data_IF_203767457296
#
_entry.id   IF_203767457296
#
_cell.length_a   1.000
_cell.length_b   1.000
_cell.length_c   1.000
_cell.angle_alpha   90.00
_cell.angle_beta   90.00
_cell.angle_gamma   90.00
#
_symmetry.space_group_name_H-M   'P 1'
#
loop_
_entity.id
_entity.type
_entity.pdbx_description
1 polymer ?
#
# COMPACT_ATOMS: atom_id res chain seq x y z
N UNK A 1 -2.89 -40.18 -17.28
CA UNK A 1 -3.96 -39.07 -18.56
C UNK A 1 -4.24 -37.80 -17.99
N UNK A 2 -3.82 -36.70 -17.68
CA UNK A 2 -4.09 -35.59 -16.54
C UNK A 2 -5.74 -34.73 -17.13
N UNK A 3 -6.79 -35.06 -16.77
CA UNK A 3 -8.06 -34.87 -17.16
C UNK A 3 -8.27 -33.80 -17.02
N UNK A 4 -7.39 -32.56 -16.99
CA UNK A 4 -7.52 -31.05 -16.58
C UNK A 4 -6.47 -30.32 -18.20
N UNK A 5 -6.05 -30.91 -18.82
CA UNK A 5 -5.10 -29.93 -19.83
C UNK A 5 -5.88 -29.07 -20.65
N UNK A 6 -7.16 -29.39 -20.59
CA UNK A 6 -7.93 -28.92 -21.40
C UNK A 6 -9.11 -27.79 -21.51
N UNK A 7 -8.64 -27.15 -20.13
CA UNK A 7 -9.78 -26.30 -19.78
C UNK A 7 -9.07 -24.46 -20.68
N UNK A 8 -9.52 -24.49 -21.72
CA UNK A 8 -9.87 -23.69 -22.65
C UNK A 8 -10.23 -22.52 -21.94
N UNK A 9 -9.22 -21.07 -21.74
CA UNK A 9 -9.71 -19.65 -20.97
C UNK A 9 -10.88 -19.03 -21.64
N UNK A 10 -12.18 -20.11 -22.22
CA UNK A 10 -12.94 -19.32 -23.50
C UNK A 10 -14.48 -18.75 -22.18
N UNK A 11 -14.58 -19.56 -21.10
CA UNK A 11 -15.66 -19.96 -20.46
C UNK A 11 -15.95 -19.25 -18.86
N UNK A 12 -14.92 -18.49 -18.46
CA UNK A 12 -15.08 -17.65 -17.27
C UNK A 12 -15.14 -16.07 -17.56
N UNK A 13 -16.03 -15.70 -19.11
CA UNK A 13 -16.95 -14.73 -18.75
C UNK A 13 -18.25 -14.56 -18.74
N UNK A 14 -18.86 -15.11 -17.80
CA UNK A 14 -20.11 -14.94 -17.44
C UNK A 14 -20.88 -13.79 -17.06
N UNK A 15 -20.38 -12.24 -16.80
CA UNK A 15 -20.46 -11.71 -16.38
C UNK A 15 -20.10 -10.09 -16.52
N UNK A 16 -19.63 -10.43 -17.60
CA UNK A 16 -19.21 -8.81 -18.28
C UNK A 16 -19.87 -7.12 -18.09
N UNK A 17 -21.28 -7.38 -17.65
CA UNK A 17 -22.14 -6.71 -16.87
C UNK A 17 -21.71 -6.31 -15.61
N UNK A 18 -21.50 -7.57 -14.95
CA UNK A 18 -21.24 -7.14 -13.30
C UNK A 18 -19.96 -6.63 -13.18
N UNK A 19 -18.89 -6.85 -14.06
CA UNK A 19 -17.54 -5.83 -14.01
C UNK A 19 -17.36 -4.73 -14.09
N UNK A 20 -18.75 -4.00 -14.77
CA UNK A 20 -19.12 -2.56 -15.12
C UNK A 20 -19.57 -1.76 -13.75
N UNK A 21 -19.72 -2.82 -12.77
CA UNK A 21 -20.58 -1.54 -11.69
C UNK A 21 -19.51 -0.93 -10.71
N UNK A 22 -19.53 -0.11 -10.41
CA UNK A 22 -19.01 0.71 -9.85
C UNK A 22 -18.40 0.38 -8.80
N UNK A 23 -16.81 0.26 -8.41
CA UNK A 23 -15.98 -0.43 -7.48
C UNK A 23 -16.10 1.39 -6.81
N UNK A 24 -15.15 0.87 -6.03
CA UNK A 24 -14.30 2.48 -5.43
C UNK A 24 -13.72 3.26 -6.40
N UNK A 25 -13.88 4.30 -6.72
CA UNK A 25 -13.27 4.90 -7.99
C UNK A 25 -11.79 5.25 -7.56
N UNK A 26 -10.98 4.68 -9.17
CA UNK A 26 -9.61 4.43 -8.93
C UNK A 26 -9.08 6.31 -8.80
N UNK A 27 -8.29 5.74 -7.27
CA UNK A 27 -7.27 7.08 -7.06
C UNK A 27 -6.92 8.11 -8.27
N UNK A 28 -6.87 9.28 -8.52
CA UNK A 28 -5.90 9.98 -9.19
C UNK A 28 -4.81 9.62 -9.09
N UNK A 29 -3.46 10.01 -9.92
CA UNK A 29 -1.93 9.48 -10.13
C UNK A 29 -1.58 10.43 -8.51
N UNK A 30 -2.05 12.00 -8.69
CA UNK A 30 -2.26 12.41 -7.90
C UNK A 30 -2.32 12.07 -6.20
N UNK A 31 -3.51 11.83 -5.90
CA UNK A 31 -3.91 10.98 -4.56
C UNK A 31 -3.15 9.93 -4.20
N UNK A 32 -2.27 9.09 -5.00
CA UNK A 32 -1.54 7.81 -5.09
C UNK A 32 -0.30 8.27 -4.11
N UNK A 33 0.01 7.21 -2.64
CA UNK A 33 0.80 7.53 -2.15
C UNK A 33 2.16 6.86 -2.60
N UNK A 34 2.73 7.23 -3.87
CA UNK A 34 3.57 5.95 -4.66
C UNK A 34 5.03 6.55 -4.72
N UNK A 35 5.02 7.90 -3.86
CA UNK A 35 6.88 8.44 -4.17
C UNK A 35 7.18 7.45 -2.64
N UNK A 36 8.96 7.44 -2.71
CA UNK A 36 9.10 6.41 -1.72
C UNK A 36 10.44 7.08 -1.46
N UNK A 37 10.58 7.40 -0.32
CA UNK A 37 11.57 7.91 0.30
C UNK A 37 12.39 6.87 1.20
N UNK A 38 13.57 7.17 1.06
CA UNK A 38 14.70 6.36 1.85
C UNK A 38 15.43 7.39 2.57
N UNK A 39 15.34 6.56 4.11
CA UNK A 39 16.10 7.60 5.48
C UNK A 39 17.30 6.89 5.87
N UNK A 40 18.30 7.51 5.93
CA UNK A 40 19.72 6.86 6.50
C UNK A 40 19.47 7.09 7.69
N UNK A 41 19.62 5.80 8.70
CA UNK A 41 19.66 5.97 10.00
C UNK A 41 20.91 4.95 10.24
N UNK A 42 21.27 5.79 11.83
CA UNK A 42 22.11 4.21 12.31
C UNK A 42 21.54 3.28 13.13
N UNK A 43 22.07 2.62 13.50
CA UNK A 43 21.25 1.15 14.40
C UNK A 43 20.33 1.89 15.51
N UNK A 44 20.93 2.94 16.64
CA UNK A 44 20.23 3.67 18.03
C UNK A 44 19.33 4.11 17.23
N UNK A 45 19.62 5.22 16.17
CA UNK A 45 17.89 6.21 15.83
C UNK A 45 17.33 5.06 15.25
N UNK A 46 17.49 4.08 14.31
CA UNK A 46 16.21 3.16 13.88
C UNK A 46 15.81 2.52 15.49
N UNK A 47 16.72 2.24 16.62
CA UNK A 47 15.59 1.54 17.74
C UNK A 47 15.24 2.43 18.16
N UNK A 48 15.07 3.68 18.56
CA UNK A 48 14.54 4.98 19.16
C UNK A 48 13.50 4.98 18.35
N UNK A 49 13.07 5.56 17.04
CA UNK A 49 12.26 5.77 16.01
C UNK A 49 11.14 4.41 16.39
N UNK A 50 11.49 3.18 15.94
CA UNK A 50 10.92 1.90 16.44
C UNK A 50 10.10 2.35 17.80
N UNK A 51 10.46 2.22 18.87
CA UNK A 51 10.39 2.72 20.15
C UNK A 51 8.89 3.97 20.68
N UNK A 52 9.43 4.89 20.15
CA UNK A 52 8.49 6.05 19.88
C UNK A 52 7.42 5.89 19.13
N UNK A 53 7.43 4.64 17.93
CA UNK A 53 6.24 5.08 17.10
C UNK A 53 5.30 3.90 17.94
N UNK A 54 5.75 2.74 18.66
CA UNK A 54 5.23 2.01 18.85
C UNK A 54 4.27 2.67 20.35
N UNK A 55 4.72 3.52 20.93
CA UNK A 55 4.33 4.30 22.04
C UNK A 55 2.73 4.72 22.02
N UNK A 56 3.12 5.06 20.36
CA UNK A 56 1.54 5.88 19.78
C UNK A 56 1.18 4.71 19.44
N UNK A 57 1.27 3.44 19.72
CA UNK A 57 0.45 2.85 18.65
C UNK A 57 0.50 2.92 16.84
N UNK A 58 1.56 3.16 16.68
CA UNK A 58 1.53 3.81 14.96
C UNK A 58 2.93 2.74 14.50
N UNK A 59 2.57 2.34 13.21
CA UNK A 59 4.11 2.06 12.32
C UNK A 59 4.47 2.77 12.05
N UNK A 60 5.89 2.91 12.04
CA UNK A 60 6.83 3.70 11.80
C UNK A 60 6.79 4.39 10.34
N UNK A 61 6.53 3.79 9.15
CA UNK A 61 6.23 4.62 7.96
C UNK A 61 4.93 5.71 8.44
N UNK A 62 4.19 5.50 9.12
CA UNK A 62 2.99 6.19 9.78
C UNK A 62 3.61 7.51 10.45
N UNK A 63 4.19 6.58 11.94
CA UNK A 63 4.65 7.85 12.82
C UNK A 63 5.77 9.07 11.73
N UNK A 64 6.81 8.44 10.88
CA UNK A 64 7.67 9.47 10.35
C UNK A 64 6.57 10.41 9.56
N UNK A 65 5.76 10.06 8.96
CA UNK A 65 5.00 10.57 7.85
C UNK A 65 3.93 12.02 9.19
N UNK A 66 3.85 11.53 9.48
CA UNK A 66 3.06 12.38 10.85
C UNK A 66 4.02 13.67 11.41
N UNK A 67 5.16 13.07 12.18
CA UNK A 67 6.22 14.00 12.33
C UNK A 67 6.48 14.80 10.73
N UNK A 68 7.10 14.33 9.72
CA UNK A 68 7.58 15.19 8.89
C UNK A 68 6.00 16.24 8.68
N UNK A 69 4.79 15.95 8.55
CA UNK A 69 3.97 16.86 8.43
C UNK A 69 3.84 17.94 9.41
N UNK A 70 3.84 17.64 10.81
CA UNK A 70 4.31 18.81 11.61
C UNK A 70 5.24 19.82 11.75
N UNK A 71 5.90 18.84 10.78
CA UNK A 71 7.57 20.09 11.07
C UNK A 71 7.36 21.08 9.20
N UNK A 72 6.11 20.84 8.58
CA UNK A 72 6.23 21.53 7.44
C UNK A 72 6.86 21.03 6.53
N UNK A 73 7.67 19.72 6.50
CA UNK A 73 8.56 19.33 5.38
C UNK A 73 7.35 18.65 4.08
N UNK A 74 6.31 17.99 4.65
CA UNK A 74 5.52 17.31 3.35
C UNK A 74 4.08 17.60 3.64
#
# INVERSE_FOLDING_TARGET
MNKFANVTTREIKTHTAIQKRGGRPKKSESEKRDQKITIALTKDEKKKLEEMAEQEGLSVGVFVRKVLKQQGAV
#
